data_IF_982208936167
#
_entry.id   IF_982208936167
#
_cell.length_a   1.000
_cell.length_b   1.000
_cell.length_c   1.000
_cell.angle_alpha   90.00
_cell.angle_beta   90.00
_cell.angle_gamma   90.00
#
_symmetry.space_group_name_H-M   'P 1'
#
loop_
_entity.id
_entity.type
_entity.pdbx_description
1 polymer ?
#
# COMPACT_ATOMS: atom_id res chain seq x y z
N UNK A 1 31.79 -0.32 32.51
CA UNK A 1 32.95 -0.49 31.04
C UNK A 1 31.51 -0.27 30.75
N UNK A 2 31.77 0.03 29.03
CA UNK A 2 31.24 1.06 27.86
C UNK A 2 30.07 0.09 27.43
N UNK A 3 28.87 1.41 27.22
CA UNK A 3 27.67 0.76 26.23
C UNK A 3 28.09 0.83 24.92
N UNK A 4 28.27 -0.02 24.38
CA UNK A 4 28.28 -0.36 22.62
C UNK A 4 27.44 -0.01 21.74
N UNK A 5 27.41 1.02 21.25
CA UNK A 5 26.13 1.23 20.48
C UNK A 5 26.78 0.55 19.50
N UNK A 6 25.12 -0.81 18.87
CA UNK A 6 25.43 -0.65 17.22
C UNK A 6 24.75 0.35 16.69
N UNK A 7 25.52 1.15 16.01
CA UNK A 7 25.34 2.26 14.92
C UNK A 7 24.49 1.46 14.12
N UNK A 8 23.37 2.08 13.34
CA UNK A 8 22.79 1.31 12.03
C UNK A 8 23.52 1.91 11.33
N UNK A 9 24.35 1.86 10.10
CA UNK A 9 24.53 1.93 8.83
C UNK A 9 23.65 2.73 7.90
N UNK A 10 22.84 3.56 8.28
CA UNK A 10 21.89 3.81 7.17
C UNK A 10 22.20 4.72 6.27
N UNK A 11 22.51 4.16 5.22
CA UNK A 11 23.30 4.66 4.19
C UNK A 11 21.83 5.82 2.96
N UNK A 12 22.07 6.79 3.50
CA UNK A 12 20.91 7.82 2.94
C UNK A 12 21.40 8.42 1.59
N UNK A 13 21.46 7.34 0.48
CA UNK A 13 21.87 7.63 -0.89
C UNK A 13 21.00 6.82 -1.51
N UNK A 14 19.80 7.22 -1.66
CA UNK A 14 19.19 6.11 -3.41
C UNK A 14 17.65 7.16 -2.91
N UNK A 15 17.11 7.41 -4.09
CA UNK A 15 15.61 8.21 -4.35
C UNK A 15 15.51 9.53 -3.97
N UNK A 16 16.34 10.74 -4.66
CA UNK A 16 15.94 11.99 -4.96
C UNK A 16 15.54 11.84 -6.36
N UNK A 17 15.66 10.87 -7.20
CA UNK A 17 15.95 11.18 -8.77
C UNK A 17 14.67 11.80 -9.89
N UNK A 18 13.42 10.82 -9.20
CA UNK A 18 11.88 11.74 -9.35
C UNK A 18 11.59 12.97 -9.80
N UNK A 19 12.47 14.31 -9.02
CA UNK A 19 11.77 15.73 -8.99
C UNK A 19 12.49 16.84 -9.54
N UNK A 20 13.10 15.97 -10.73
CA UNK A 20 13.49 17.06 -11.78
C UNK A 20 13.04 17.38 -12.69
N UNK A 21 11.87 16.82 -13.30
CA UNK A 21 11.39 16.90 -14.53
C UNK A 21 9.85 18.12 -14.35
N UNK A 22 9.63 18.42 -13.11
CA UNK A 22 9.18 19.86 -12.71
C UNK A 22 9.98 21.41 -12.68
N UNK A 23 11.24 21.11 -12.49
CA UNK A 23 11.74 22.13 -12.61
C UNK A 23 12.08 22.91 -14.16
N UNK A 24 11.64 22.37 -14.95
CA UNK A 24 11.92 22.48 -16.38
C UNK A 24 10.77 23.82 -16.72
N UNK A 25 9.70 23.68 -16.27
CA UNK A 25 8.57 24.75 -17.04
C UNK A 25 7.83 25.95 -15.98
N UNK A 26 9.27 26.47 -15.43
CA UNK A 26 9.23 28.05 -14.61
C UNK A 26 10.00 28.70 -15.65
N UNK A 27 10.02 28.82 -16.84
CA UNK A 27 11.14 29.63 -17.61
C UNK A 27 10.43 31.16 -16.96
N UNK A 28 11.01 31.85 -16.01
CA UNK A 28 10.77 32.92 -15.99
C UNK A 28 10.32 34.22 -16.60
N UNK A 29 9.45 35.06 -16.19
CA UNK A 29 9.13 36.34 -17.50
C UNK A 29 10.19 37.53 -17.69
N UNK A 30 11.08 37.12 -17.62
CA UNK A 30 12.49 38.34 -17.65
C UNK A 30 12.40 38.99 -18.98
N UNK A 31 11.92 38.73 -19.69
CA UNK A 31 11.77 39.36 -21.33
C UNK A 31 11.82 41.05 -21.55
N UNK A 32 10.99 41.05 -20.14
CA UNK A 32 10.44 43.29 -20.18
C UNK A 32 11.09 43.67 -19.34
N UNK A 33 12.16 43.85 -18.78
CA UNK A 33 12.46 45.35 -18.97
C UNK A 33 13.74 46.12 -19.12
N UNK A 34 13.12 46.66 -20.89
CA UNK A 34 14.04 47.85 -21.83
C UNK A 34 13.78 48.94 -20.75
N UNK A 35 14.95 49.63 -20.58
CA UNK A 35 15.48 50.90 -20.32
C UNK A 35 14.97 52.12 -20.70
N UNK A 36 13.95 52.79 -19.47
CA UNK A 36 13.19 54.27 -19.39
C UNK A 36 12.95 54.91 -21.00
N UNK A 37 11.83 54.93 -20.76
CA UNK A 37 11.04 56.21 -21.43
C UNK A 37 10.66 57.15 -20.14
N UNK A 38 11.39 58.42 -20.46
CA UNK A 38 11.37 59.88 -20.03
C UNK A 38 9.68 60.26 -19.61
N UNK A 39 9.99 60.49 -18.58
CA UNK A 39 8.79 61.70 -17.85
C UNK A 39 7.85 62.11 -19.08
N UNK A 40 6.46 61.85 -18.94
CA UNK A 40 5.58 62.94 -19.22
C UNK A 40 4.43 63.00 -18.31
N UNK A 41 4.02 63.50 -17.92
CA UNK A 41 2.29 63.63 -17.08
C UNK A 41 1.09 63.13 -17.97
N UNK A 42 0.51 63.01 -17.18
CA UNK A 42 -1.29 62.74 -17.24
C UNK A 42 -1.80 62.25 -15.87
N UNK A 43 -2.27 63.15 -14.81
CA UNK A 43 -3.81 62.93 -14.59
C UNK A 43 -4.62 61.61 -14.65
N UNK A 44 -5.16 60.46 -13.94
CA UNK A 44 -6.25 60.02 -13.54
C UNK A 44 -6.04 58.86 -12.74
N UNK A 45 -6.95 58.87 -11.29
CA UNK A 45 -6.56 57.80 -10.20
C UNK A 45 -7.10 56.84 -10.57
N UNK A 46 -6.42 55.33 -11.10
CA UNK A 46 -6.79 53.98 -11.68
C UNK A 46 -6.54 53.09 -10.85
N UNK A 47 -7.36 52.38 -10.00
CA UNK A 47 -6.90 51.12 -9.34
C UNK A 47 -6.21 50.36 -10.01
N UNK A 48 -5.16 49.71 -9.25
CA UNK A 48 -4.35 48.88 -9.99
C UNK A 48 -4.67 47.78 -10.38
N UNK A 49 -5.23 47.40 -11.76
CA UNK A 49 -5.63 46.42 -12.73
C UNK A 49 -4.48 44.81 -12.10
N UNK A 50 -5.33 44.21 -11.29
CA UNK A 50 -4.54 42.68 -11.04
C UNK A 50 -4.89 42.29 -12.45
N UNK A 51 -3.96 42.26 -13.13
CA UNK A 51 -4.13 41.25 -14.81
C UNK A 51 -4.55 40.05 -14.21
N UNK A 52 -5.71 40.06 -14.34
CA UNK A 52 -6.51 38.43 -14.12
C UNK A 52 -6.04 37.19 -15.66
N UNK A 53 -5.26 36.88 -15.54
CA UNK A 53 -4.47 35.42 -16.21
C UNK A 53 -5.76 34.49 -16.55
N UNK A 54 -6.61 34.32 -17.28
CA UNK A 54 -7.73 33.71 -17.32
C UNK A 54 -7.24 32.23 -18.06
N UNK A 55 -7.25 30.93 -17.55
CA UNK A 55 -6.76 29.64 -18.38
C UNK A 55 -7.69 29.70 -19.91
N UNK A 56 -7.09 29.56 -20.72
CA UNK A 56 -7.66 29.53 -21.95
C UNK A 56 -8.48 27.95 -22.24
N UNK A 57 -9.88 28.16 -22.69
CA UNK A 57 -10.47 26.45 -22.97
C UNK A 57 -9.86 25.52 -22.91
N UNK A 58 -9.21 25.72 -24.36
CA UNK A 58 -8.37 24.37 -25.24
C UNK A 58 -7.44 23.71 -24.09
N UNK A 59 -6.30 24.71 -23.46
CA UNK A 59 -5.72 24.36 -22.33
C UNK A 59 -5.89 23.11 -21.24
N UNK A 60 -7.45 24.01 -21.01
CA UNK A 60 -8.35 22.75 -20.19
C UNK A 60 -8.79 21.60 -20.52
N UNK A 61 -9.35 21.86 -21.93
CA UNK A 61 -9.61 20.42 -22.59
C UNK A 61 -8.19 19.50 -22.81
N UNK A 62 -7.36 20.08 -23.26
CA UNK A 62 -5.73 19.17 -23.58
C UNK A 62 -5.94 18.60 -22.14
N UNK A 63 -5.70 19.02 -20.85
CA UNK A 63 -5.14 18.46 -19.81
C UNK A 63 -6.56 17.05 -19.21
N UNK A 64 -8.05 17.57 -19.46
CA UNK A 64 -8.50 16.39 -19.15
C UNK A 64 -8.55 15.58 -19.94
N UNK A 65 -8.09 15.63 -21.62
CA UNK A 65 -7.96 14.78 -22.28
C UNK A 65 -6.83 13.66 -21.90
N UNK A 66 -5.69 14.59 -21.33
CA UNK A 66 -4.75 13.47 -20.93
C UNK A 66 -4.83 12.68 -19.73
N UNK A 67 -5.77 13.09 -18.77
CA UNK A 67 -5.94 12.92 -17.76
C UNK A 67 -6.85 11.72 -17.84
N UNK A 68 -7.75 11.53 -19.00
CA UNK A 68 -8.67 10.62 -19.60
C UNK A 68 -8.06 9.31 -19.67
N UNK A 69 -7.09 9.79 -20.58
CA UNK A 69 -6.35 8.76 -21.03
C UNK A 69 -5.31 7.54 -20.28
N UNK A 70 -4.27 8.85 -19.35
CA UNK A 70 -3.79 8.20 -18.29
C UNK A 70 -4.80 7.28 -16.93
N UNK A 71 -6.03 8.19 -16.57
CA UNK A 71 -6.49 7.14 -15.60
C UNK A 71 -7.25 6.15 -16.50
N UNK A 72 -7.75 5.42 -17.66
CA UNK A 72 -7.93 4.38 -18.13
C UNK A 72 -7.15 2.89 -17.73
N UNK A 73 -5.88 3.64 -18.72
CA UNK A 73 -4.60 2.58 -18.34
C UNK A 73 -4.66 2.35 -16.95
N UNK A 74 -4.50 3.43 -15.91
CA UNK A 74 -4.01 3.34 -14.54
C UNK A 74 -5.05 2.59 -13.62
N UNK A 75 -6.61 2.34 -13.79
CA UNK A 75 -7.23 1.65 -13.25
C UNK A 75 -6.91 -0.01 -13.21
N UNK A 76 -7.02 -0.24 -14.34
CA UNK A 76 -7.00 -1.86 -14.33
C UNK A 76 -5.58 -2.31 -13.61
N UNK A 77 -4.33 -1.43 -14.06
CA UNK A 77 -3.09 -2.01 -13.26
C UNK A 77 -3.24 -1.84 -12.11
N UNK A 78 -4.16 -0.87 -11.60
CA UNK A 78 -4.33 -0.48 -9.77
C UNK A 78 -4.99 -2.08 -9.11
N UNK A 79 -6.26 -2.13 -9.88
CA UNK A 79 -6.80 -3.32 -8.97
C UNK A 79 -5.96 -4.84 -8.70
N UNK A 80 -5.33 -5.00 -9.89
CA UNK A 80 -3.98 -6.30 -10.32
C UNK A 80 -3.51 -6.10 -8.82
N UNK A 81 -2.82 -4.94 -8.89
CA UNK A 81 -1.38 -4.15 -7.77
C UNK A 81 -2.42 -4.55 -6.35
N UNK A 82 -3.58 -4.08 -5.98
CA UNK A 82 -4.29 -3.99 -5.01
C UNK A 82 -4.66 -5.58 -4.82
N UNK A 83 -5.36 -6.34 -5.83
CA UNK A 83 -5.25 -8.11 -5.10
C UNK A 83 -4.17 -8.55 -5.01
N UNK A 84 -2.83 -8.35 -5.55
CA UNK A 84 -1.81 -8.55 -5.20
C UNK A 84 -1.31 -8.52 -4.07
N UNK A 85 -1.64 -7.17 -3.13
CA UNK A 85 -0.85 -6.31 -1.93
C UNK A 85 -2.19 -7.24 -1.00
N UNK A 86 -3.45 -7.22 -1.43
CA UNK A 86 -4.19 -8.28 -0.51
C UNK A 86 -3.48 -9.62 0.11
N UNK A 87 -3.10 -10.72 -1.13
CA UNK A 87 -2.69 -11.77 -1.03
C UNK A 87 -1.20 -11.33 -0.06
N UNK A 88 -0.56 -10.69 -0.14
CA UNK A 88 0.86 -11.06 0.39
C UNK A 88 0.45 -9.99 2.02
N UNK A 89 -0.37 -9.40 2.13
CA UNK A 89 -1.33 -9.49 3.01
C UNK A 89 -1.07 -10.11 3.99
N UNK A 90 -1.91 -10.59 3.77
CA UNK A 90 -2.40 -11.57 4.18
C UNK A 90 -1.35 -13.30 4.39
N UNK A 91 -0.74 -13.30 3.44
CA UNK A 91 0.38 -14.04 3.39
C UNK A 91 1.29 -13.66 4.68
N UNK A 92 1.49 -12.42 4.99
CA UNK A 92 2.32 -12.17 6.21
C UNK A 92 1.41 -12.64 7.67
N UNK A 93 0.23 -12.31 7.42
CA UNK A 93 -0.20 -13.05 8.84
C UNK A 93 -0.61 -14.37 9.07
N UNK A 94 -0.46 -15.19 7.89
CA UNK A 94 -0.21 -16.70 8.21
C UNK A 94 1.41 -17.27 8.75
N UNK A 95 2.20 -16.17 8.42
CA UNK A 95 3.47 -16.62 8.32
C UNK A 95 3.37 -15.83 10.32
N UNK A 96 2.88 -14.54 10.61
CA UNK A 96 2.79 -14.46 12.05
C UNK A 96 2.03 -15.72 12.09
N UNK A 97 1.07 -16.44 11.66
CA UNK A 97 0.50 -17.31 13.02
C UNK A 97 1.23 -18.85 12.60
N UNK A 98 2.25 -18.72 11.80
CA UNK A 98 3.28 -19.99 12.10
C UNK A 98 3.92 -19.74 13.05
N UNK A 99 4.23 -18.57 13.10
CA UNK A 99 5.40 -18.56 14.06
C UNK A 99 5.19 -18.81 15.60
N UNK A 100 3.71 -18.58 15.89
CA UNK A 100 2.68 -18.79 16.77
C UNK A 100 2.78 -20.09 17.04
N UNK A 101 1.73 -21.09 16.44
CA UNK A 101 2.28 -22.51 16.23
C UNK A 101 3.15 -23.24 16.69
N UNK A 102 4.44 -22.32 16.38
CA UNK A 102 5.96 -23.12 16.55
C UNK A 102 6.26 -22.97 18.24
N UNK A 103 6.00 -21.88 18.15
CA UNK A 103 5.87 -21.26 19.80
C UNK A 103 5.25 -22.36 20.71
N UNK A 104 3.76 -22.39 20.25
CA UNK A 104 3.37 -22.84 21.11
C UNK A 104 3.05 -24.43 21.21
N UNK A 105 3.81 -25.26 20.24
CA UNK A 105 4.12 -26.56 20.14
C UNK A 105 5.51 -26.15 21.05
N UNK A 106 6.12 -25.89 20.92
CA UNK A 106 7.68 -25.64 22.06
C UNK A 106 6.80 -25.49 23.31
N UNK A 107 6.10 -25.01 24.08
CA UNK A 107 5.44 -24.83 25.01
C UNK A 107 4.42 -25.94 25.75
N UNK A 108 3.45 -26.28 24.87
CA UNK A 108 2.67 -27.32 25.12
C UNK A 108 3.08 -28.92 24.41
N UNK A 109 4.36 -29.48 23.47
CA UNK A 109 4.51 -30.46 22.85
C UNK A 109 3.42 -30.78 21.82
N UNK A 110 2.05 -30.22 21.83
CA UNK A 110 1.15 -30.30 20.52
C UNK A 110 0.58 -28.80 20.16
N UNK A 111 0.47 -29.06 19.03
CA UNK A 111 -0.71 -27.94 18.12
C UNK A 111 -1.93 -27.61 19.06
N UNK A 112 -2.85 -26.49 18.94
CA UNK A 112 -4.08 -26.63 19.51
C UNK A 112 -4.83 -27.43 18.64
N UNK A 113 -5.61 -28.26 19.49
CA UNK A 113 -6.52 -29.21 18.89
C UNK A 113 -7.71 -28.46 18.29
N UNK A 114 -9.03 -28.78 17.46
CA UNK A 114 -9.76 -28.34 17.22
C UNK A 114 -10.79 -28.59 18.03
N UNK A 115 -10.51 -29.37 19.44
CA UNK A 115 -11.29 -29.46 20.50
C UNK A 115 -11.77 -28.04 21.34
N UNK A 116 -12.23 -27.10 20.64
CA UNK A 116 -12.47 -25.71 20.77
C UNK A 116 -12.14 -24.85 20.23
N UNK A 117 -11.78 -24.47 19.17
CA UNK A 117 -11.06 -23.55 18.02
C UNK A 117 -11.86 -23.69 16.60
N UNK A 118 -13.28 -23.54 16.84
CA UNK A 118 -13.59 -23.71 15.27
C UNK A 118 -13.70 -22.27 13.84
N UNK A 119 -13.15 -21.42 14.97
CA UNK A 119 -12.92 -19.89 14.21
C UNK A 119 -11.60 -19.55 13.93
N UNK A 120 -11.30 -18.66 13.12
CA UNK A 120 -9.75 -17.94 13.26
C UNK A 120 -9.88 -17.04 14.68
N UNK A 121 -11.20 -16.31 15.11
CA UNK A 121 -11.03 -15.68 16.08
C UNK A 121 -10.27 -16.29 17.44
N UNK A 122 -11.19 -17.76 17.17
CA UNK A 122 -10.32 -18.50 18.96
C UNK A 122 -9.20 -18.73 18.16
N UNK A 123 -8.79 -18.88 17.30
CA UNK A 123 -7.35 -18.98 17.05
C UNK A 123 -6.46 -18.27 17.30
N UNK A 124 -6.89 -16.90 16.73
CA UNK A 124 -5.88 -15.87 17.49
C UNK A 124 -6.01 -15.48 18.95
N UNK A 125 -7.06 -15.67 19.65
CA UNK A 125 -7.15 -15.91 21.31
C UNK A 125 -6.32 -16.97 21.37
N UNK A 126 -5.91 -17.87 21.13
CA UNK A 126 -5.12 -18.89 22.15
C UNK A 126 -3.36 -18.56 21.74
N UNK A 127 -3.47 -17.87 20.60
CA UNK A 127 -1.84 -17.27 20.15
C UNK A 127 -1.45 -15.77 20.59
N UNK A 128 -2.35 -15.18 21.10
CA UNK A 128 -2.43 -13.74 21.44
C UNK A 128 -0.96 -13.30 22.15
N UNK A 129 -0.55 -14.45 22.83
CA UNK A 129 0.43 -14.42 23.51
C UNK A 129 1.95 -14.31 23.06
N UNK A 130 1.71 -15.19 22.22
CA UNK A 130 2.77 -15.56 20.51
C UNK A 130 3.32 -14.55 20.08
N UNK A 131 1.38 -14.44 19.03
CA UNK A 131 1.58 -13.24 17.80
C UNK A 131 0.95 -11.92 18.30
N UNK A 132 1.86 -10.78 17.89
CA UNK A 132 1.01 -9.56 17.48
C UNK A 132 0.49 -9.10 16.43
N UNK A 133 -0.96 -9.54 15.80
CA UNK A 133 -1.89 -9.37 14.99
C UNK A 133 -1.65 -8.37 14.46
N UNK A 134 -1.14 -8.18 13.05
CA UNK A 134 -1.47 -6.67 12.83
C UNK A 134 -3.25 -6.06 12.17
N UNK A 135 -3.20 -5.16 13.06
CA UNK A 135 -4.64 -4.48 12.99
C UNK A 135 -5.33 -4.32 11.32
N UNK A 136 -6.34 -4.98 11.43
CA UNK A 136 -7.00 -4.69 9.79
C UNK A 136 -6.47 -5.65 8.84
N UNK A 137 -6.74 -6.97 9.23
CA UNK A 137 -6.53 -8.04 8.50
C UNK A 137 -7.21 -8.58 7.44
N UNK A 138 -6.59 -8.69 5.95
CA UNK A 138 -6.93 -8.87 4.68
C UNK A 138 -7.62 -10.51 4.72
N UNK A 139 -7.03 -11.26 5.48
CA UNK A 139 -7.71 -12.63 5.14
C UNK A 139 -8.87 -13.09 6.31
N UNK A 140 -9.66 -11.67 6.83
CA UNK A 140 -10.55 -12.50 7.78
C UNK A 140 -11.95 -12.66 6.73
N UNK A 141 -11.75 -13.01 5.89
CA UNK A 141 -13.22 -13.39 4.92
C UNK A 141 -13.41 -15.12 4.91
N UNK A 142 -12.15 -15.61 5.03
CA UNK A 142 -12.41 -17.32 5.10
C UNK A 142 -11.13 -17.75 6.14
N UNK A 143 -10.98 -18.45 6.72
CA UNK A 143 -10.28 -18.81 7.60
C UNK A 143 -10.66 -20.40 8.05
N UNK A 144 -10.03 -21.37 7.65
CA UNK A 144 -10.23 -22.41 7.78
C UNK A 144 -9.61 -22.98 8.55
N UNK A 145 -9.65 -23.76 9.77
CA UNK A 145 -8.51 -24.46 10.51
C UNK A 145 -9.35 -25.91 11.20
N UNK A 146 -7.72 -26.58 10.37
CA UNK A 146 -8.13 -28.20 10.86
C UNK A 146 -6.75 -28.71 11.43
N UNK A 147 -6.98 -29.37 12.84
CA UNK A 147 -5.80 -29.83 13.77
C UNK A 147 -6.16 -30.71 14.18
N UNK A 148 -5.64 -31.94 15.13
CA UNK A 148 -5.55 -33.18 15.45
C UNK A 148 -4.79 -33.37 16.82
N UNK A 149 -3.86 -31.86 16.74
CA UNK A 149 -2.90 -32.03 17.71
C UNK A 149 -1.73 -32.22 17.13
N UNK A 150 -1.35 -32.57 16.34
CA UNK A 150 -0.30 -33.59 15.44
C UNK A 150 0.21 -33.04 14.73
N UNK A 151 -1.03 -32.87 13.54
CA UNK A 151 -1.16 -31.58 12.60
C UNK A 151 -1.97 -30.18 12.44
N UNK A 152 -1.53 -29.76 11.77
CA UNK A 152 -2.40 -28.47 11.40
C UNK A 152 -2.51 -28.36 9.96
N UNK A 153 -3.63 -27.68 9.13
CA UNK A 153 -3.93 -27.40 7.99
C UNK A 153 -4.89 -25.21 8.45
N UNK A 154 -4.52 -24.55 7.93
CA UNK A 154 -5.42 -23.22 7.64
C UNK A 154 -5.47 -22.88 6.38
N UNK A 155 -6.65 -22.72 5.86
CA UNK A 155 -7.01 -22.26 4.69
C UNK A 155 -7.21 -20.46 4.58
N UNK A 156 -6.42 -20.20 4.48
CA UNK A 156 -7.14 -18.63 4.26
C UNK A 156 -7.33 -18.49 2.67
N UNK A 157 -8.82 -17.94 2.57
CA UNK A 157 -9.77 -17.45 0.97
C UNK A 157 -9.53 -15.89 0.75
N UNK A 158 -8.75 -15.47 -0.40
CA UNK A 158 -8.74 -13.89 -0.56
C UNK A 158 -9.12 -14.17 -2.25
N UNK A 159 -10.27 -13.18 -2.03
CA UNK A 159 -11.00 -13.25 -3.22
C UNK A 159 -10.74 -11.51 -4.17
N UNK A 160 -10.57 -11.93 -5.71
CA UNK A 160 -10.11 -10.88 -6.19
C UNK A 160 -11.41 -9.72 -6.29
N UNK A 161 -10.78 -8.41 -6.48
CA UNK A 161 -11.79 -7.33 -6.07
C UNK A 161 -12.74 -7.33 -7.58
N UNK A 162 -12.61 -8.00 -8.29
CA UNK A 162 -13.06 -7.94 -9.71
C UNK A 162 -14.76 -8.49 -9.85
N UNK A 163 -15.09 -8.64 -8.55
CA UNK A 163 -16.55 -9.48 -8.43
C UNK A 163 -16.50 -11.06 -9.48
N UNK A 164 -15.58 -11.28 -9.74
CA UNK A 164 -15.39 -12.80 -10.10
C UNK A 164 -15.20 -14.06 -8.55
N UNK A 165 -16.16 -14.73 -8.93
CA UNK A 165 -15.75 -15.80 -8.35
C UNK A 165 -14.33 -16.95 -8.02
N UNK A 166 -13.56 -16.66 -8.38
CA UNK A 166 -12.41 -16.82 -8.59
C UNK A 166 -11.48 -15.88 -7.09
N UNK A 167 -9.59 -16.44 -6.45
CA UNK A 167 -9.32 -15.76 -5.67
C UNK A 167 -7.66 -16.53 -5.90
N UNK A 168 -7.23 -16.21 -4.48
CA UNK A 168 -6.09 -17.35 -3.89
C UNK A 168 -6.33 -17.54 -2.49
N UNK A 169 -5.99 -18.78 -2.64
CA UNK A 169 -6.09 -19.63 -1.09
C UNK A 169 -5.28 -19.98 -0.80
N UNK A 170 -4.42 -19.28 -0.07
CA UNK A 170 -3.21 -19.79 1.33
C UNK A 170 -3.49 -20.57 1.99
N UNK A 171 -2.68 -21.73 1.69
CA UNK A 171 -2.70 -23.01 2.49
C UNK A 171 -1.34 -23.32 3.36
N UNK A 172 -1.88 -22.57 4.62
CA UNK A 172 -0.74 -23.47 5.92
C UNK A 172 -0.21 -24.60 6.01
N UNK A 173 0.21 -25.51 5.70
CA UNK A 173 0.14 -27.13 6.03
C UNK A 173 1.61 -27.62 7.04
N UNK A 174 1.23 -27.79 8.16
CA UNK A 174 2.80 -28.40 8.94
C UNK A 174 3.64 -27.43 8.64
N UNK A 175 3.92 -25.80 8.51
CA UNK A 175 4.59 -25.27 8.13
C UNK A 175 5.03 -24.76 7.06
N UNK A 176 4.57 -24.95 6.10
CA UNK A 176 4.58 -24.94 4.77
C UNK A 176 3.43 -23.94 4.15
N UNK A 177 3.70 -23.07 3.49
CA UNK A 177 2.97 -22.34 3.06
C UNK A 177 2.73 -21.72 1.55
N UNK A 178 1.90 -22.76 0.46
CA UNK A 178 1.08 -22.80 -0.46
C UNK A 178 0.53 -22.00 -0.78
N UNK A 179 0.30 -21.46 -2.41
CA UNK A 179 -0.40 -20.48 -2.75
C UNK A 179 -1.39 -21.25 -4.04
N UNK A 180 -2.66 -21.53 -4.03
CA UNK A 180 -3.06 -21.97 -4.93
C UNK A 180 -4.40 -21.25 -5.94
N UNK A 181 -4.53 -20.95 -7.05
CA UNK A 181 -5.36 -19.80 -7.87
C UNK A 181 -6.83 -20.64 -7.97
N UNK A 182 -7.93 -20.31 -7.46
CA UNK A 182 -9.41 -20.81 -7.19
C UNK A 182 -9.64 -19.84 -8.51
N UNK A 183 -10.85 -20.14 -9.09
CA UNK A 183 -12.16 -19.75 -9.98
C UNK A 183 -13.29 -20.26 -9.82
#
# INVERSE_FOLDING_TARGET
MSVVGHRLCLNPRAGAAGLRIYALLLISPKIFSNIENKTMKKKTLILGEKRQSGFTLIELMIVVAIIGILSAASIMSYMMARDKARVAACKMTLEAVKKGMEDYVSSFDQYPDDGGIETYADLKETLKDSVEFMPNQTCDDAIEYEADGMWYRLEARVYWMGGGKGGTTLILEMGELTEEPFF
#
